data_IF_340344648432
#
_entry.id   IF_340344648432
#
_cell.length_a   1.000
_cell.length_b   1.000
_cell.length_c   1.000
_cell.angle_alpha   90.00
_cell.angle_beta   90.00
_cell.angle_gamma   90.00
#
_symmetry.space_group_name_H-M   'P 1'
#
loop_
_entity.id
_entity.type
_entity.pdbx_description
1 polymer ?
#
# COMPACT_ATOMS: atom_id res chain seq x y z
N UNK A 1 -5.97 -21.47 5.19
CA UNK A 1 -6.93 -21.04 4.15
C UNK A 1 -6.45 -21.07 2.71
N UNK A 2 -7.00 -21.53 2.14
CA UNK A 2 -6.03 -21.27 0.31
C UNK A 2 -6.09 -19.75 -0.21
N UNK A 3 -5.63 -19.01 -0.43
CA UNK A 3 -5.93 -17.20 -0.95
C UNK A 3 -5.44 -17.49 -2.19
N UNK A 4 -6.33 -18.01 -2.90
CA UNK A 4 -6.04 -18.21 -3.93
C UNK A 4 -6.17 -16.38 -5.02
N UNK A 5 -5.58 -16.08 -5.97
CA UNK A 5 -5.57 -14.86 -6.54
C UNK A 5 -7.02 -14.87 -7.25
N UNK A 6 -7.91 -13.88 -6.68
CA UNK A 6 -9.50 -13.48 -6.93
C UNK A 6 -9.30 -12.77 -8.15
N UNK A 7 -8.91 -13.34 -9.35
CA UNK A 7 -8.92 -13.35 -10.73
C UNK A 7 -10.42 -13.64 -11.35
N UNK A 8 -11.17 -12.25 -11.65
CA UNK A 8 -12.62 -12.50 -12.29
C UNK A 8 -12.75 -12.36 -13.33
N UNK A 9 -13.45 -13.07 -14.00
CA UNK A 9 -12.86 -13.62 -15.89
C UNK A 9 -14.08 -12.78 -16.28
N UNK A 10 -14.70 -12.37 -17.35
CA UNK A 10 -15.85 -12.36 -17.60
C UNK A 10 -16.60 -11.40 -17.59
N UNK A 11 -17.70 -10.85 -18.59
CA UNK A 11 -18.83 -9.78 -18.38
C UNK A 11 -19.49 -9.95 -17.32
N UNK A 12 -20.03 -11.20 -17.23
CA UNK A 12 -21.52 -11.64 -16.40
C UNK A 12 -20.46 -11.42 -14.82
N UNK A 13 -19.52 -12.03 -14.52
CA UNK A 13 -18.95 -12.46 -13.34
C UNK A 13 -17.94 -10.86 -12.74
N UNK A 14 -17.59 -10.05 -13.58
CA UNK A 14 -16.98 -9.04 -13.50
C UNK A 14 -18.29 -7.50 -12.47
N UNK A 15 -18.95 -8.04 -13.72
CA UNK A 15 -20.37 -6.95 -13.55
C UNK A 15 -20.94 -7.39 -11.73
N UNK A 16 -21.27 -8.92 -11.46
CA UNK A 16 -21.93 -9.53 -10.60
C UNK A 16 -20.74 -8.86 -8.98
N UNK A 17 -19.61 -9.08 -9.65
CA UNK A 17 -18.53 -8.90 -8.45
C UNK A 17 -18.34 -7.09 -8.02
N UNK A 18 -19.11 -6.47 -8.70
CA UNK A 18 -19.03 -5.00 -8.51
C UNK A 18 -20.47 -5.32 -7.79
N UNK A 19 -21.83 -5.44 -7.99
CA UNK A 19 -22.86 -5.66 -7.55
C UNK A 19 -22.80 -5.95 -6.06
N UNK A 20 -21.97 -7.06 -6.17
CA UNK A 20 -22.14 -8.12 -4.36
C UNK A 20 -20.89 -7.27 -3.39
N UNK A 21 -20.71 -5.88 -3.92
CA UNK A 21 -19.78 -5.37 -3.05
C UNK A 21 -18.78 -5.32 -3.04
N UNK A 22 -18.03 -6.53 -4.02
CA UNK A 22 -16.21 -6.58 -4.08
C UNK A 22 -15.49 -5.51 -4.10
N UNK A 23 -14.43 -5.24 -3.62
CA UNK A 23 -13.26 -3.91 -4.07
C UNK A 23 -12.27 -4.80 -5.00
N UNK A 24 -12.58 -4.39 -6.15
CA UNK A 24 -11.48 -4.71 -7.07
C UNK A 24 -10.58 -3.50 -7.22
N UNK A 25 -9.37 -4.16 -7.33
CA UNK A 25 -8.24 -2.98 -7.11
C UNK A 25 -7.84 -2.70 -8.47
N UNK A 26 -7.79 -3.63 -9.81
CA UNK A 26 -7.89 -3.25 -11.30
C UNK A 26 -8.74 -4.27 -12.20
N UNK A 27 -9.18 -3.43 -12.86
CA UNK A 27 -10.02 -3.55 -14.25
C UNK A 27 -9.44 -3.64 -15.68
N UNK A 28 -8.76 -4.79 -16.30
CA UNK A 28 -8.70 -4.82 -17.66
C UNK A 28 -9.65 -4.71 -18.26
N UNK A 29 -9.69 -4.08 -19.54
CA UNK A 29 -10.77 -4.01 -20.87
C UNK A 29 -9.70 -4.36 -22.04
N UNK A 30 -10.30 -5.20 -23.01
CA UNK A 30 -9.94 -4.97 -24.41
C UNK A 30 -10.11 -3.48 -24.93
N UNK A 31 -8.99 -3.07 -25.47
CA UNK A 31 -8.71 -2.20 -26.00
C UNK A 31 -9.58 -1.80 -27.22
N UNK A 32 -10.43 -1.09 -28.08
CA UNK A 32 -10.93 -0.70 -28.67
C UNK A 32 -12.89 -0.85 -28.50
N UNK A 33 -12.78 -2.03 -27.73
CA UNK A 33 -14.29 -2.92 -27.11
C UNK A 33 -14.97 -1.62 -26.39
N UNK A 34 -16.16 -1.32 -26.98
CA UNK A 34 -17.18 -0.42 -26.67
C UNK A 34 -18.24 -0.79 -26.66
N UNK A 35 -19.04 -1.83 -26.80
CA UNK A 35 -19.97 -2.53 -26.66
C UNK A 35 -21.08 -2.08 -25.41
N UNK A 36 -22.55 -2.18 -25.22
CA UNK A 36 -23.05 -1.83 -24.23
C UNK A 36 -22.80 -2.49 -23.20
N UNK A 37 -22.32 -3.79 -22.64
CA UNK A 37 -21.98 -4.45 -21.36
C UNK A 37 -20.67 -3.89 -21.00
N UNK A 38 -19.63 -4.30 -21.69
CA UNK A 38 -18.03 -3.38 -21.36
C UNK A 38 -18.04 -1.91 -21.14
N UNK A 39 -19.05 -0.83 -21.51
CA UNK A 39 -19.47 0.25 -21.06
C UNK A 39 -20.06 0.33 -19.64
N UNK A 40 -21.25 -0.38 -19.19
CA UNK A 40 -21.30 -0.21 -18.11
C UNK A 40 -20.53 -0.74 -17.27
N UNK A 41 -19.59 -1.72 -17.28
CA UNK A 41 -18.86 -2.41 -16.40
C UNK A 41 -17.93 -1.02 -16.09
N UNK A 42 -17.56 -0.57 -17.24
CA UNK A 42 -16.67 0.85 -17.53
C UNK A 42 -16.95 1.97 -16.37
N UNK A 43 -18.35 2.06 -16.34
CA UNK A 43 -18.93 2.94 -15.91
C UNK A 43 -18.73 2.70 -14.08
N UNK A 44 -19.28 1.23 -14.18
CA UNK A 44 -19.57 0.79 -12.51
C UNK A 44 -18.00 0.79 -11.46
N UNK A 45 -17.13 0.46 -12.71
CA UNK A 45 -16.17 0.57 -12.01
C UNK A 45 -14.99 1.87 -12.03
N UNK A 46 -15.73 3.20 -12.58
CA UNK A 46 -15.26 4.73 -12.33
C UNK A 46 -16.09 5.14 -10.55
N UNK A 47 -17.48 4.16 -10.71
CA UNK A 47 -18.19 4.59 -9.56
C UNK A 47 -17.78 4.15 -8.30
N UNK A 48 -16.80 3.39 -8.28
CA UNK A 48 -15.58 2.42 -6.95
C UNK A 48 -14.54 3.17 -7.82
N UNK A 49 -14.15 3.90 -8.40
CA UNK A 49 -12.73 4.43 -7.91
C UNK A 49 -11.82 3.30 -8.51
N UNK A 50 -12.17 2.02 -9.07
CA UNK A 50 -11.43 1.30 -9.80
C UNK A 50 -10.15 1.39 -10.90
N UNK A 51 -8.80 0.76 -10.68
CA UNK A 51 -8.19 1.52 -11.76
C UNK A 51 -8.62 0.69 -13.01
N UNK A 52 -9.13 1.47 -13.89
CA UNK A 52 -9.34 1.07 -15.33
C UNK A 52 -8.07 0.99 -16.16
N UNK A 53 -8.10 -0.29 -17.13
CA UNK A 53 -6.45 -0.48 -18.12
C UNK A 53 -6.86 -0.79 -19.38
N UNK A 54 -6.84 -0.02 -20.46
CA UNK A 54 -7.47 -0.53 -21.78
C UNK A 54 -6.21 -1.41 -22.28
N UNK A 55 -5.97 -2.57 -22.64
CA UNK A 55 -5.36 -3.15 -23.33
C UNK A 55 -5.38 -3.94 -24.08
N UNK A 56 -4.43 -4.55 -25.18
CA UNK A 56 -4.01 -5.71 -26.09
C UNK A 56 -4.73 -6.68 -25.84
N UNK A 57 -5.38 -7.81 -26.37
CA UNK A 57 -5.91 -8.60 -26.41
C UNK A 57 -4.80 -9.73 -25.92
N UNK A 58 -3.56 -9.77 -26.51
CA UNK A 58 -2.04 -10.43 -25.83
C UNK A 58 -2.11 -10.46 -24.31
N UNK A 59 -2.44 -9.00 -24.10
CA UNK A 59 -2.56 -8.82 -22.36
C UNK A 59 -3.49 -9.74 -21.64
N UNK A 60 -4.92 -9.64 -22.19
CA UNK A 60 -6.17 -9.94 -21.05
C UNK A 60 -5.33 -11.77 -21.27
N UNK A 61 -5.27 -12.53 -22.50
CA UNK A 61 -4.92 -13.87 -22.73
C UNK A 61 -3.42 -14.23 -21.88
N UNK A 62 -2.75 -13.40 -21.59
CA UNK A 62 -1.59 -13.61 -20.73
C UNK A 62 -2.07 -13.57 -19.05
N UNK A 63 -3.31 -12.49 -18.93
CA UNK A 63 -4.03 -12.27 -17.35
C UNK A 63 -4.56 -13.34 -16.82
N UNK A 64 -5.08 -14.36 -17.81
CA UNK A 64 -6.49 -15.27 -18.01
C UNK A 64 -5.95 -16.50 -17.21
N UNK A 65 -6.65 -17.12 -16.40
CA UNK A 65 -6.41 -18.27 -15.95
C UNK A 65 -7.35 -19.17 -16.35
N UNK A 66 -8.37 -19.07 -17.20
CA UNK A 66 -9.44 -19.48 -18.09
C UNK A 66 -9.13 -19.69 -19.33
N UNK A 67 -8.85 -18.64 -20.27
CA UNK A 67 -9.26 -18.46 -21.47
C UNK A 67 -10.50 -17.60 -22.10
N UNK A 68 -11.38 -17.44 -20.88
CA UNK A 68 -13.04 -17.25 -21.40
C UNK A 68 -12.87 -15.48 -20.60
N UNK A 69 -12.23 -15.06 -20.71
CA UNK A 69 -12.17 -13.43 -20.66
C UNK A 69 -13.00 -12.50 -21.28
N UNK A 70 -13.72 -12.82 -22.40
CA UNK A 70 -14.46 -11.94 -22.80
C UNK A 70 -14.21 -10.57 -23.17
N UNK A 71 -13.21 -10.01 -23.11
CA UNK A 71 -12.35 -8.81 -23.21
C UNK A 71 -12.42 -7.83 -21.80
N UNK A 72 -12.42 -8.73 -20.52
CA UNK A 72 -12.67 -7.84 -19.19
C UNK A 72 -12.01 -8.98 -18.03
N UNK A 73 -11.26 -8.51 -17.37
CA UNK A 73 -10.47 -9.20 -16.17
C UNK A 73 -10.53 -8.23 -15.12
N UNK A 74 -10.73 -8.78 -13.82
CA UNK A 74 -10.91 -7.50 -12.33
C UNK A 74 -9.91 -8.78 -11.95
N UNK A 75 -9.00 -7.59 -11.19
CA UNK A 75 -8.27 -8.12 -9.80
C UNK A 75 -8.89 -7.56 -8.08
N UNK A 76 -9.49 -8.67 -7.74
CA UNK A 76 -10.25 -8.18 -6.70
C UNK A 76 -9.30 -8.50 -5.39
N UNK A 77 -9.59 -7.14 -4.27
CA UNK A 77 -8.68 -7.47 -3.11
C UNK A 77 -9.15 -8.76 -2.40
N UNK A 78 -7.89 -9.29 -1.61
CA UNK A 78 -8.15 -10.32 -0.94
C UNK A 78 -8.45 -9.96 0.74
N UNK A 79 -8.44 -8.62 0.84
CA UNK A 79 -8.80 -7.98 2.05
C UNK A 79 -9.51 -6.83 1.72
N UNK A 80 -10.56 -6.20 2.57
CA UNK A 80 -11.33 -4.80 2.79
C UNK A 80 -9.95 -3.89 2.89
N UNK A 81 -10.08 -2.85 2.21
CA UNK A 81 -9.15 -1.55 2.72
C UNK A 81 -9.95 -0.91 3.82
N UNK A 82 -9.22 0.31 4.77
CA UNK A 82 -9.47 0.72 5.38
C UNK A 82 -9.53 2.48 5.14
N UNK A 83 -10.28 3.21 6.04
CA UNK A 83 -10.10 4.96 5.92
C UNK A 83 -8.96 4.84 6.60
N UNK A 84 -8.26 6.50 5.97
CA UNK A 84 -7.27 6.87 7.03
C UNK A 84 -7.59 7.09 8.65
N UNK A 85 -9.09 7.54 8.60
CA UNK A 85 -9.42 7.75 10.12
C UNK A 85 -9.40 6.20 11.21
N UNK A 86 -9.95 5.30 10.26
CA UNK A 86 -9.91 4.22 10.89
C UNK A 86 -8.65 3.84 11.61
N UNK A 87 -7.23 4.40 10.96
CA UNK A 87 -6.22 3.74 11.43
C UNK A 87 -6.27 4.94 12.76
N UNK A 88 -6.47 6.37 12.73
CA UNK A 88 -6.02 6.88 13.77
C UNK A 88 -6.79 6.64 14.79
N UNK A 89 -8.20 6.47 14.27
CA UNK A 89 -9.14 6.07 15.36
C UNK A 89 -8.50 4.87 16.33
N UNK A 90 -7.98 3.77 15.98
CA UNK A 90 -7.10 2.95 16.44
C UNK A 90 -6.01 3.15 17.53
N UNK A 91 -5.32 4.13 17.29
CA UNK A 91 -4.17 4.84 17.91
C UNK A 91 -4.97 5.86 19.38
N UNK A 92 -6.19 5.88 18.71
CA UNK A 92 -7.09 7.57 19.90
C UNK A 92 -7.77 6.00 21.19
N UNK A 93 -7.80 5.18 20.84
CA UNK A 93 -8.60 3.99 21.34
C UNK A 93 -7.90 3.11 21.98
N UNK A 94 -6.24 3.09 21.87
CA UNK A 94 -5.52 3.10 22.73
C UNK A 94 -4.39 3.71 23.33
N UNK A 95 -4.93 5.25 23.22
CA UNK A 95 -4.39 6.17 23.88
C UNK A 95 -3.05 6.41 23.78
N UNK A 96 -2.50 5.87 22.21
CA UNK A 96 -0.70 5.49 21.91
C UNK A 96 -1.36 6.85 20.84
N UNK A 97 0.51 7.33 20.86
CA UNK A 97 0.28 8.33 20.20
C UNK A 97 0.99 7.85 18.48
N UNK A 98 -0.03 7.73 17.32
CA UNK A 98 -0.13 7.58 16.05
C UNK A 98 0.94 7.10 15.43
N UNK A 99 1.32 5.48 14.98
CA UNK A 99 2.49 5.30 14.40
C UNK A 99 2.01 4.56 13.00
N UNK A 100 2.30 5.35 11.80
CA UNK A 100 1.96 4.80 10.95
C UNK A 100 2.94 4.65 9.76
N UNK A 101 2.78 3.80 8.72
CA UNK A 101 3.80 3.48 7.28
C UNK A 101 2.66 4.03 6.26
N UNK A 102 3.72 4.77 5.50
CA UNK A 102 3.07 5.08 4.06
C UNK A 102 4.29 4.46 3.28
N UNK A 103 3.48 3.98 2.21
CA UNK A 103 4.26 3.21 1.65
C UNK A 103 4.39 3.97 -0.59
N UNK A 104 5.06 4.53 -0.50
CA UNK A 104 5.19 5.26 -1.52
C UNK A 104 5.87 4.34 -2.80
N UNK A 105 4.87 3.79 -3.74
CA UNK A 105 5.56 2.68 -4.93
C UNK A 105 5.92 1.41 -4.73
N UNK A 106 5.88 0.97 -3.48
CA UNK A 106 5.76 -0.48 -3.61
C UNK A 106 5.06 -1.35 -4.40
N UNK A 107 5.83 -1.97 -5.62
CA UNK A 107 4.98 -2.66 -6.21
C UNK A 107 5.05 -4.34 -6.25
N UNK A 108 6.11 -4.43 -5.66
CA UNK A 108 6.28 -6.01 -5.24
C UNK A 108 5.26 -6.40 -3.91
N UNK A 109 4.39 -7.49 -3.74
CA UNK A 109 3.65 -7.91 -3.31
C UNK A 109 4.42 -8.78 -1.74
N UNK A 110 5.79 -9.16 -2.17
CA UNK A 110 6.45 -9.35 -1.51
C UNK A 110 6.90 -9.06 -0.18
N UNK A 111 7.30 -7.60 -0.63
CA UNK A 111 7.52 -6.60 -0.35
C UNK A 111 6.79 -6.14 0.88
N UNK A 112 5.19 -5.76 0.38
CA UNK A 112 4.51 -5.32 1.11
C UNK A 112 3.70 -5.80 1.91
N UNK A 113 3.62 -7.47 1.80
CA UNK A 113 3.26 -8.03 2.86
C UNK A 113 4.42 -8.17 4.09
N UNK A 114 5.68 -8.14 3.64
CA UNK A 114 6.38 -7.97 5.07
C UNK A 114 6.48 -7.00 5.17
N UNK A 115 6.52 -5.71 4.67
CA UNK A 115 5.80 -4.24 5.17
C UNK A 115 5.25 -4.66 6.14
N UNK A 116 3.92 -4.71 5.85
CA UNK A 116 2.63 -5.05 6.73
C UNK A 116 2.69 -5.96 8.04
N UNK A 117 3.46 -7.05 7.94
CA UNK A 117 4.22 -7.93 9.51
C UNK A 117 4.63 -6.91 10.12
N UNK A 118 5.53 -6.51 9.54
CA UNK A 118 6.51 -5.89 10.43
C UNK A 118 5.93 -4.47 11.17
N UNK A 119 5.10 -3.97 10.64
CA UNK A 119 4.08 -2.58 10.84
C UNK A 119 3.33 -3.38 12.23
N UNK A 120 2.62 -4.14 12.15
CA UNK A 120 2.12 -5.18 13.27
C UNK A 120 3.01 -4.99 14.27
N UNK A 121 3.95 -5.90 14.14
CA UNK A 121 4.50 -6.35 15.08
C UNK A 121 5.61 -5.04 15.66
N UNK A 122 6.03 -4.13 15.60
CA UNK A 122 5.85 -2.55 15.63
C UNK A 122 5.06 -2.07 16.03
N UNK A 123 3.74 -2.75 16.26
CA UNK A 123 3.05 -1.60 16.87
C UNK A 123 2.48 -0.61 16.38
N UNK A 124 2.85 -0.48 14.84
CA UNK A 124 1.49 0.76 14.09
C UNK A 124 0.26 -0.11 13.85
N UNK A 125 -0.14 1.38 13.98
CA UNK A 125 -1.92 1.38 13.80
C UNK A 125 -2.07 0.79 12.30
N UNK A 126 -1.42 1.46 11.44
CA UNK A 126 -2.06 0.66 9.80
C UNK A 126 -0.84 1.60 9.53
N UNK A 127 -1.75 0.81 7.92
CA UNK A 127 -0.49 1.54 6.93
C UNK A 127 -1.48 2.14 5.88
N UNK A 128 -0.61 2.89 4.79
CA UNK A 128 -1.41 3.69 3.81
C UNK A 128 -0.53 3.22 2.79
N UNK A 129 -1.20 2.84 1.49
CA UNK A 129 -0.55 2.63 0.18
C UNK A 129 -1.26 3.80 -1.00
N UNK A 130 -0.86 3.90 -2.03
CA UNK A 130 -1.20 5.22 -2.92
C UNK A 130 -2.21 3.81 -3.93
N UNK A 131 -3.34 4.89 -4.49
CA UNK A 131 -4.03 4.09 -5.19
C UNK A 131 -3.46 3.60 -6.65
N UNK A 132 -2.38 4.12 -6.85
CA UNK A 132 -1.57 4.21 -8.12
C UNK A 132 -0.21 3.56 -7.76
N UNK A 133 0.66 2.96 -8.82
CA UNK A 133 2.20 2.65 -8.71
C UNK A 133 2.21 1.86 -7.35
N UNK A 134 1.61 1.35 -6.70
CA UNK A 134 1.58 0.41 -5.81
C UNK A 134 1.03 -1.12 -6.02
N UNK A 135 1.55 -2.04 -5.74
CA UNK A 135 0.77 -3.20 -5.40
C UNK A 135 -0.40 -2.98 -4.64
N UNK A 136 -2.08 -3.99 -4.32
CA UNK A 136 -2.67 -3.91 -3.70
C UNK A 136 -2.79 -5.00 -2.55
N UNK A 137 -3.84 -5.40 -1.89
CA UNK A 137 -3.96 -6.98 -0.87
C UNK A 137 -4.21 -7.83 -1.66
N UNK A 138 -3.33 -8.27 -2.51
CA UNK A 138 -3.36 -9.63 -3.13
C UNK A 138 -3.12 -10.95 -2.39
N UNK A 139 -3.62 -11.97 -2.87
CA UNK A 139 -3.55 -13.21 -2.30
C UNK A 139 -2.18 -13.35 -1.78
N UNK A 140 -1.12 -12.82 -2.38
CA UNK A 140 0.34 -13.04 -2.15
C UNK A 140 0.63 -12.27 -1.07
N UNK A 141 0.17 -11.16 -1.37
CA UNK A 141 0.23 -10.10 0.19
C UNK A 141 -0.43 -10.53 1.76
N UNK A 142 -1.55 -10.97 1.02
CA UNK A 142 -1.99 -11.95 2.12
C UNK A 142 -1.03 -12.93 3.25
N UNK A 143 -0.78 -13.72 2.00
CA UNK A 143 0.69 -14.99 2.07
C UNK A 143 1.32 -14.56 3.30
N UNK A 144 2.06 -13.54 2.85
CA UNK A 144 3.15 -13.08 3.22
C UNK A 144 3.51 -11.98 4.09
N UNK A 145 2.28 -11.44 3.95
CA UNK A 145 1.94 -10.70 5.40
C UNK A 145 1.57 -12.02 6.98
N UNK A 146 1.61 -13.56 7.03
CA UNK A 146 1.34 -13.90 7.70
C UNK A 146 0.34 -14.34 8.72
N UNK A 147 -0.75 -13.58 8.46
CA UNK A 147 -1.92 -13.10 8.99
C UNK A 147 -1.83 -11.77 9.54
N UNK A 148 -0.65 -10.91 9.65
CA UNK A 148 -0.87 -9.54 9.99
C UNK A 148 -1.96 -8.13 9.48
N UNK A 149 -2.52 -8.67 8.27
CA UNK A 149 -3.69 -7.84 7.37
C UNK A 149 -4.83 -8.40 8.73
N UNK A 150 -4.84 -8.76 9.17
CA UNK A 150 -6.34 -9.19 10.19
C UNK A 150 -6.27 -8.29 11.56
N UNK A 151 -5.40 -7.72 11.28
CA UNK A 151 -4.83 -6.75 12.74
C UNK A 151 -4.51 -5.54 12.75
N UNK A 152 -4.20 -5.15 11.08
CA UNK A 152 -3.42 -4.20 10.34
C UNK A 152 -3.90 -3.51 9.17
N UNK A 153 -4.95 -2.33 9.72
CA UNK A 153 -5.70 -1.82 8.72
C UNK A 153 -4.96 -1.34 7.35
N UNK A 154 -5.49 -1.27 6.18
CA UNK A 154 -4.38 -1.12 4.98
C UNK A 154 -5.19 -0.06 4.53
N UNK A 155 -5.48 1.20 4.46
CA UNK A 155 -5.94 2.47 3.87
C UNK A 155 -5.09 2.75 2.69
N UNK A 156 -5.80 2.89 1.29
CA UNK A 156 -5.58 3.64 -0.28
C UNK A 156 -5.50 4.94 -0.06
N UNK A 157 -5.34 5.41 -0.58
CA UNK A 157 -5.16 7.27 -0.59
C UNK A 157 -5.00 7.79 -2.45
N UNK A 158 -5.46 8.63 -2.46
CA UNK A 158 -5.49 8.89 -4.09
C UNK A 158 -3.92 9.92 -4.46
N UNK A 159 -3.72 10.57 -3.33
CA UNK A 159 -2.20 11.45 -3.23
C UNK A 159 -2.11 11.38 -1.81
N UNK A 160 -0.60 10.78 -2.02
CA UNK A 160 -0.08 10.65 -0.55
C UNK A 160 0.43 11.73 -0.32
N UNK A 161 1.02 12.79 -0.73
CA UNK A 161 1.64 14.03 -0.47
C UNK A 161 0.03 14.73 0.05
N UNK A 162 -0.40 15.24 -0.54
CA UNK A 162 -1.73 15.73 0.54
C UNK A 162 -2.01 14.72 1.84
N UNK A 163 -2.17 13.63 1.75
CA UNK A 163 -2.36 12.98 3.05
C UNK A 163 -1.52 13.13 4.09
N UNK A 164 -0.13 13.34 3.58
CA UNK A 164 0.98 13.59 4.66
C UNK A 164 0.50 15.41 5.14
N UNK A 165 0.47 15.93 4.10
CA UNK A 165 -0.33 17.58 5.09
C UNK A 165 -1.14 17.68 5.92
N UNK A 166 -2.44 16.86 5.76
CA UNK A 166 -3.26 16.46 6.63
C UNK A 166 -3.36 15.81 7.90
N UNK A 167 -2.40 15.20 8.00
CA UNK A 167 -2.04 14.50 8.94
C UNK A 167 -1.17 14.80 9.57
N UNK A 168 -0.51 15.81 8.89
CA UNK A 168 0.63 17.32 9.77
C UNK A 168 -0.59 18.08 10.57
N UNK A 169 -1.30 18.78 9.95
CA UNK A 169 -2.58 19.29 10.50
C UNK A 169 -3.19 18.94 12.38
N UNK A 170 -3.02 17.55 12.12
CA UNK A 170 -3.46 16.90 13.39
C UNK A 170 -2.32 16.32 14.39
N UNK A 171 -0.90 17.22 14.06
CA UNK A 171 0.27 16.84 14.70
C UNK A 171 0.89 15.67 14.61
N UNK A 172 1.08 15.09 13.70
CA UNK A 172 1.96 14.17 13.22
C UNK A 172 3.37 14.52 12.63
N UNK A 173 4.27 13.61 13.15
CA UNK A 173 5.53 14.19 11.88
C UNK A 173 5.89 12.68 11.38
N UNK A 174 6.81 13.46 9.97
CA UNK A 174 6.88 12.56 8.68
C UNK A 174 8.22 12.47 8.52
N UNK A 175 8.96 11.10 8.82
CA UNK A 175 9.87 10.96 8.55
C UNK A 175 10.66 9.80 7.26
N UNK A 176 11.18 10.38 6.42
CA UNK A 176 11.52 9.49 5.04
C UNK A 176 12.37 8.73 5.44
N UNK A 177 12.45 7.74 4.58
CA UNK A 177 13.56 6.96 4.33
C UNK A 177 14.83 7.28 3.39
N UNK A 178 15.63 7.57 3.38
CA UNK A 178 16.59 8.04 2.27
C UNK A 178 17.97 8.09 2.55
N UNK A 179 19.10 7.93 1.94
CA UNK A 179 20.42 7.60 2.06
C UNK A 179 20.78 9.35 2.64
N UNK A 180 20.16 10.16 1.57
CA UNK A 180 20.83 11.75 1.84
C UNK A 180 20.35 12.39 3.69
N UNK A 181 20.18 11.36 4.05
CA UNK A 181 19.03 11.82 5.54
C UNK A 181 20.56 12.19 6.83
N UNK A 182 19.73 12.43 7.25
CA UNK A 182 20.64 12.48 8.97
C UNK A 182 20.72 10.99 9.38
N UNK A 183 21.12 10.49 10.16
CA UNK A 183 21.56 9.10 10.68
C UNK A 183 20.25 8.62 11.89
N UNK A 184 19.29 7.86 11.51
CA UNK A 184 18.48 7.49 12.32
C UNK A 184 18.43 7.95 13.75
N UNK A 185 19.50 7.33 14.22
CA UNK A 185 19.98 7.34 15.92
C UNK A 185 19.75 8.98 16.02
N UNK A 186 20.00 9.74 15.40
CA UNK A 186 20.27 11.75 15.74
C UNK A 186 19.15 12.15 15.56
N UNK A 187 17.95 11.38 15.26
CA UNK A 187 15.95 11.77 14.72
C UNK A 187 15.69 11.55 16.34
N UNK A 188 14.89 12.81 15.97
CA UNK A 188 14.15 12.42 17.38
C UNK A 188 12.17 11.52 16.73
N UNK A 189 12.37 10.49 17.16
CA UNK A 189 11.21 9.25 16.39
C UNK A 189 10.38 9.33 17.67
N UNK A 190 10.00 9.97 18.45
CA UNK A 190 9.32 10.13 19.69
C UNK A 190 7.87 10.52 19.32
N UNK A 191 6.89 10.13 19.61
CA UNK A 191 5.72 10.64 19.68
C UNK A 191 4.98 10.09 18.36
N UNK A 192 4.24 11.33 17.56
CA UNK A 192 2.91 10.42 16.19
C UNK A 192 3.90 10.90 15.10
N UNK A 193 4.35 9.33 14.48
CA UNK A 193 4.85 9.60 13.60
C UNK A 193 4.36 8.35 12.25
N UNK A 194 4.77 9.14 10.92
CA UNK A 194 4.47 9.02 9.45
C UNK A 194 5.49 8.45 9.07
N UNK A 195 6.07 6.71 8.80
CA UNK A 195 7.33 6.36 8.72
C UNK A 195 7.00 6.28 6.94
N UNK A 196 8.09 6.72 6.05
CA UNK A 196 7.69 6.81 4.64
C UNK A 196 8.51 5.83 3.99
N UNK A 197 8.33 5.22 3.54
CA UNK A 197 9.03 4.11 2.81
C UNK A 197 8.73 4.17 1.29
N UNK A 198 9.98 4.56 0.33
CA UNK A 198 9.98 4.15 -1.01
C UNK A 198 10.48 2.65 -2.05
N UNK A 199 9.92 2.94 -3.00
CA UNK A 199 10.89 1.29 -4.01
C UNK A 199 12.02 1.67 -3.73
N UNK A 200 12.46 0.33 -4.17
CA UNK A 200 14.00 0.08 -4.27
C UNK A 200 14.89 0.42 -5.35
N UNK A 201 13.84 0.94 -6.55
CA UNK A 201 14.47 1.80 -7.30
C UNK A 201 14.60 3.54 -7.09
N UNK A 202 13.36 3.73 -7.56
CA UNK A 202 13.62 5.46 -7.36
C UNK A 202 13.56 6.26 -5.44
N UNK A 203 13.39 5.10 -4.63
CA UNK A 203 13.57 6.02 -3.31
C UNK A 203 11.82 6.44 -3.13
N UNK A 204 11.83 7.32 -2.13
CA UNK A 204 10.14 8.16 -2.02
C UNK A 204 10.57 9.39 -3.53
N UNK A 205 9.31 9.25 -3.93
CA UNK A 205 8.94 10.46 -5.24
C UNK A 205 9.44 12.13 -4.22
N UNK A 206 10.25 12.65 -4.89
CA UNK A 206 10.54 13.97 -4.71
C UNK A 206 9.59 14.63 -4.00
N UNK A 207 7.82 14.99 -4.13
CA UNK A 207 6.88 15.31 -3.60
C UNK A 207 6.42 14.92 -2.74
N UNK A 208 6.77 13.51 -2.46
CA UNK A 208 6.56 13.15 -0.93
C UNK A 208 7.37 13.16 0.00
N UNK A 209 8.59 13.22 -0.61
CA UNK A 209 10.15 13.52 0.33
C UNK A 209 10.10 15.14 0.78
N UNK A 210 9.51 16.13 -0.45
CA UNK A 210 9.73 17.23 0.23
C UNK A 210 8.52 17.90 1.43
N UNK A 211 7.14 16.59 1.70
CA UNK A 211 6.62 17.03 2.58
C UNK A 211 6.91 16.58 3.75
N UNK A 212 7.61 15.92 3.84
CA UNK A 212 8.42 14.90 5.21
C UNK A 212 8.75 15.95 5.80
N UNK A 213 8.96 16.47 7.21
CA UNK A 213 9.64 16.76 8.01
C UNK A 213 11.28 16.39 8.39
N UNK A 214 11.57 14.98 8.10
CA UNK A 214 12.62 14.56 8.36
C UNK A 214 13.32 13.70 7.35
N UNK A 215 14.23 13.49 6.97
CA UNK A 215 14.85 12.42 6.12
C UNK A 215 15.71 11.52 7.30
N UNK A 216 15.41 10.32 7.36
CA UNK A 216 16.61 9.54 7.56
C UNK A 216 17.17 8.77 7.03
N UNK A 217 18.54 8.19 7.17
CA UNK A 217 19.67 7.65 6.73
C UNK A 217 19.55 6.42 7.92
N UNK A 218 19.73 5.13 7.11
CA UNK A 218 20.52 3.96 7.76
C UNK A 218 21.76 3.26 7.62
N UNK A 219 22.73 3.94 8.37
CA UNK A 219 24.38 3.71 8.40
C UNK A 219 25.08 2.50 7.52
N UNK A 220 25.11 2.68 6.48
CA UNK A 220 25.98 1.08 5.19
C UNK A 220 27.45 1.40 5.57
N UNK A 221 27.79 0.00 6.06
CA UNK A 221 29.16 -0.56 5.75
C UNK A 221 29.90 -1.14 4.79
N UNK A 222 29.03 -1.31 4.17
CA UNK A 222 29.01 -2.08 2.91
C UNK A 222 29.23 -1.56 1.58
N UNK A 223 29.72 -2.30 0.21
CA UNK A 223 29.84 -1.97 -1.43
C UNK A 223 28.85 -1.65 -1.31
N UNK A 224 27.53 -1.87 -0.97
CA UNK A 224 25.86 -1.70 -1.47
C UNK A 224 25.24 -0.76 -0.98
N UNK A 225 24.96 0.29 -1.50
CA UNK A 225 24.22 1.81 -0.98
C UNK A 225 22.90 1.85 -0.20
N UNK A 226 22.30 0.62 -0.86
CA UNK A 226 20.73 0.64 -0.25
C UNK A 226 20.33 -1.07 -0.17
N UNK A 227 19.08 -0.80 1.23
CA UNK A 227 18.68 -2.05 1.44
C UNK A 227 17.60 -2.55 0.75
N UNK A 228 17.06 -3.58 0.96
CA UNK A 228 15.75 -4.08 0.28
C UNK A 228 14.44 -3.47 1.32
N UNK A 229 13.45 -2.77 0.60
CA UNK A 229 12.75 -1.94 1.20
C UNK A 229 12.01 -2.18 2.48
N UNK A 230 11.64 -3.74 2.66
CA UNK A 230 11.09 -4.30 3.61
C UNK A 230 12.06 -4.55 4.81
N UNK A 231 13.50 -4.43 4.45
CA UNK A 231 14.44 -4.62 5.51
C UNK A 231 14.83 -2.59 5.85
N UNK A 232 14.39 -2.31 5.29
CA UNK A 232 14.86 -0.75 5.75
C UNK A 232 13.76 -0.10 6.53
N UNK A 233 12.50 -0.72 6.21
CA UNK A 233 11.33 -0.36 6.82
C UNK A 233 11.40 -1.07 8.48
N UNK A 234 11.97 -2.21 8.57
CA UNK A 234 12.31 -2.84 9.78
C UNK A 234 12.79 -2.55 10.69
N UNK A 235 14.37 -1.67 10.16
CA UNK A 235 15.00 -1.39 10.68
C UNK A 235 14.67 0.25 11.10
N UNK A 236 14.08 0.76 10.61
CA UNK A 236 13.92 2.58 10.79
C UNK A 236 12.31 2.47 11.84
N UNK A 237 11.57 1.02 11.62
CA UNK A 237 10.25 0.86 12.30
C UNK A 237 10.75 0.31 14.23
N UNK A 238 11.57 -0.34 14.22
CA UNK A 238 12.22 -0.78 15.20
C UNK A 238 13.21 0.20 16.32
N UNK A 239 14.07 1.04 15.22
CA UNK A 239 14.59 2.62 16.04
C UNK A 239 13.59 3.64 16.49
N UNK A 240 12.06 3.29 15.59
CA UNK A 240 10.93 4.31 16.42
C UNK A 240 10.05 3.44 17.75
N UNK A 241 10.79 2.11 17.64
CA UNK A 241 10.63 1.31 18.45
C UNK A 241 11.28 1.47 20.08
N UNK A 242 12.24 1.49 19.89
CA UNK A 242 13.58 1.70 20.95
C UNK A 242 13.32 2.87 21.68
N UNK A 243 13.18 4.34 20.58
CA UNK A 243 12.72 5.47 21.26
C UNK A 243 11.68 5.40 22.01
N UNK A 244 10.63 4.65 21.74
CA UNK A 244 9.48 4.87 22.36
C UNK A 244 9.02 4.54 23.94
N UNK A 245 9.99 3.03 23.65
CA UNK A 245 10.15 2.28 24.90
C UNK A 245 11.27 2.91 26.40
N UNK A 246 11.90 3.97 25.32
CA UNK A 246 12.74 5.06 26.59
C UNK A 246 14.01 3.72 26.36
N UNK A 247 13.87 2.86 25.99
CA UNK A 247 15.44 2.00 25.84
C UNK A 247 16.42 2.86 25.22
N UNK A 248 17.88 2.35 25.92
CA UNK A 248 19.03 3.17 25.65
C UNK A 248 19.85 2.35 25.09
#
# INVERSE_FOLDING_TARGET
MRYEELTIEGRNAVMEAFRSGKTIDKLFVLDGCQDGPVKSIVREAKKHDTIVNFVAKERLDQLSDTGHHQGVIAFAAAYEYAEVEDILKIAEEKGEPPFVFLLDGIEDPHNLGAIIRTANLAGAHGVIIPKRRAVGLTATVARTSAGALNYTPVAKVTNMANTIEELKERGMWFVCADMGGEQMYCLNLKGSIGLVIGNEGDGVSRLVKEKCDMIASIPMKGDIDSLNASVAAGVLAYEIVRQRLGAK
#
